data_IF_310727991098
#
_entry.id   IF_310727991098
#
_cell.length_a   1.000
_cell.length_b   1.000
_cell.length_c   1.000
_cell.angle_alpha   90.00
_cell.angle_beta   90.00
_cell.angle_gamma   90.00
#
_symmetry.space_group_name_H-M   'P 1'
#
loop_
_entity.id
_entity.type
_entity.pdbx_description
1 polymer ?
#
# COMPACT_ATOMS: atom_id res chain seq x y z
N UNK A 1 12.62 14.03 -37.51
CA UNK A 1 11.72 15.24 -36.53
C UNK A 1 11.70 14.35 -35.16
N UNK A 2 12.14 14.71 -33.71
CA UNK A 2 11.59 13.95 -32.46
C UNK A 2 10.68 14.14 -32.08
N UNK A 3 9.81 13.03 -31.96
CA UNK A 3 9.18 12.93 -30.48
C UNK A 3 8.73 11.64 -29.50
N UNK A 4 10.25 11.98 -29.02
CA UNK A 4 10.51 11.46 -27.69
C UNK A 4 9.03 11.59 -26.69
N UNK A 5 8.01 11.84 -27.00
CA UNK A 5 6.75 11.90 -25.94
C UNK A 5 6.35 10.67 -25.31
N UNK A 6 7.17 9.85 -25.16
CA UNK A 6 7.31 8.95 -23.85
C UNK A 6 7.31 9.28 -22.68
N UNK A 7 6.10 9.92 -22.05
CA UNK A 7 6.22 10.85 -21.38
C UNK A 7 6.65 10.01 -20.17
N UNK A 8 7.18 11.18 -18.85
CA UNK A 8 7.88 10.46 -18.16
C UNK A 8 6.93 9.75 -17.23
N UNK A 9 6.89 8.85 -17.04
CA UNK A 9 5.49 7.83 -16.16
C UNK A 9 6.00 8.23 -14.91
N UNK A 10 5.79 8.87 -13.79
CA UNK A 10 6.56 9.26 -13.09
C UNK A 10 7.46 7.15 -11.88
N UNK A 11 8.56 7.27 -11.69
CA UNK A 11 8.93 6.09 -11.25
C UNK A 11 7.96 5.32 -10.17
N UNK A 12 6.87 6.19 -9.58
CA UNK A 12 5.97 5.03 -9.00
C UNK A 12 5.33 4.16 -9.22
N UNK A 13 4.95 3.22 -9.67
CA UNK A 13 4.30 1.69 -9.29
C UNK A 13 2.66 2.26 -9.58
N UNK A 14 2.40 2.66 -8.75
CA UNK A 14 0.96 3.29 -8.79
C UNK A 14 0.21 4.69 -7.37
N UNK A 15 -0.71 5.41 -7.75
CA UNK A 15 -1.09 6.29 -6.57
C UNK A 15 -1.67 5.19 -5.56
N UNK A 16 -2.46 6.57 -4.61
CA UNK A 16 -3.26 5.76 -3.89
C UNK A 16 -4.66 5.36 -4.13
N UNK A 17 -4.81 6.52 -5.17
CA UNK A 17 -6.59 5.58 -5.28
C UNK A 17 -6.25 4.52 -5.82
N UNK A 18 -5.46 4.36 -7.04
CA UNK A 18 -5.11 3.01 -7.62
C UNK A 18 -5.59 1.99 -6.72
N UNK A 19 -4.24 2.21 -5.42
CA UNK A 19 -3.97 1.21 -4.79
C UNK A 19 -5.32 1.07 -3.52
N UNK A 20 -5.96 1.81 -3.62
CA UNK A 20 -7.11 1.50 -2.70
C UNK A 20 -8.18 1.08 -3.81
N UNK A 21 -8.45 0.82 -4.72
CA UNK A 21 -8.83 0.08 -5.60
C UNK A 21 -8.47 -1.39 -5.58
N UNK A 22 -7.40 -1.67 -5.89
CA UNK A 22 -6.47 -3.21 -6.02
C UNK A 22 -6.82 -3.75 -4.07
N UNK A 23 -6.74 -3.25 -2.93
CA UNK A 23 -7.43 -2.82 -1.30
C UNK A 23 -9.10 -3.78 -1.55
N UNK A 24 -9.89 -2.71 -2.13
CA UNK A 24 -11.26 -3.48 -2.47
C UNK A 24 -11.27 -4.69 -2.81
N UNK A 25 -10.37 -4.98 -4.10
CA UNK A 25 -10.35 -6.35 -4.97
C UNK A 25 -9.86 -7.28 -3.32
N UNK A 26 -8.75 -7.09 -2.61
CA UNK A 26 -8.56 -8.15 -1.38
C UNK A 26 -9.58 -7.93 -0.76
N UNK A 27 -10.64 -6.98 -0.15
CA UNK A 27 -11.63 -7.44 0.90
C UNK A 27 -12.91 -7.90 0.14
N UNK A 28 -12.78 -7.84 -1.30
CA UNK A 28 -14.05 -8.64 -1.98
C UNK A 28 -13.33 -10.23 -1.61
N UNK A 29 -12.47 -10.38 -2.18
CA UNK A 29 -11.63 -12.07 -2.08
C UNK A 29 -11.82 -12.82 -0.97
N UNK A 30 -11.45 -11.72 0.20
CA UNK A 30 -11.17 -11.87 1.55
C UNK A 30 -12.62 -12.68 2.08
N UNK A 31 -13.82 -11.73 1.72
CA UNK A 31 -15.30 -11.89 2.03
C UNK A 31 -15.75 -13.25 0.92
N UNK A 32 -14.68 -13.92 0.44
CA UNK A 32 -15.23 -15.19 -0.61
C UNK A 32 -16.38 -14.69 -2.02
N UNK A 33 -16.13 -13.00 -2.38
CA UNK A 33 -16.74 -12.59 -3.40
C UNK A 33 -16.77 -13.00 -4.87
N UNK A 34 -17.96 -13.79 -5.28
CA UNK A 34 -17.68 -14.26 -6.64
C UNK A 34 -17.10 -13.73 -7.76
N UNK A 35 -17.15 -12.76 -7.53
CA UNK A 35 -16.10 -11.65 -8.87
C UNK A 35 -14.93 -10.35 -8.28
N UNK A 36 -14.39 -11.25 -7.45
CA UNK A 36 -13.32 -10.39 -6.66
C UNK A 36 -12.15 -10.85 -7.82
N UNK A 37 -11.42 -9.57 -8.06
CA UNK A 37 -10.33 -9.57 -9.20
C UNK A 37 -8.82 -10.13 -7.93
N UNK A 38 -8.78 -11.53 -8.40
CA UNK A 38 -7.34 -12.46 -7.38
C UNK A 38 -6.20 -11.79 -8.22
N UNK A 39 -5.78 -11.08 -9.25
CA UNK A 39 -4.93 -10.67 -9.64
C UNK A 39 -4.49 -8.87 -8.50
N UNK A 40 -5.87 -8.33 -9.26
CA UNK A 40 -5.07 -6.94 -8.04
C UNK A 40 -5.49 -6.85 -6.59
N UNK A 41 -5.75 -8.08 -5.54
CA UNK A 41 -6.24 -8.50 -4.60
C UNK A 41 -5.17 -8.75 -4.34
N UNK A 42 -3.75 -9.87 -5.24
CA UNK A 42 -2.48 -10.06 -4.80
C UNK A 42 -1.86 -9.22 -5.09
N UNK A 43 -1.72 -8.14 -6.62
CA UNK A 43 -1.02 -6.66 -6.39
C UNK A 43 -1.11 -6.01 -5.01
N UNK A 44 -2.30 -5.50 -4.67
CA UNK A 44 -2.32 -5.00 -3.21
C UNK A 44 -1.45 -5.54 -2.35
N UNK A 45 -2.01 -6.83 -1.83
CA UNK A 45 -0.66 -8.07 -1.05
C UNK A 45 0.66 -7.58 -1.10
N UNK A 46 0.99 -8.27 -2.22
CA UNK A 46 2.29 -7.83 -2.54
C UNK A 46 2.87 -6.57 -2.49
N UNK A 47 2.74 -5.78 -3.03
CA UNK A 47 3.27 -3.88 -2.70
C UNK A 47 2.90 -3.83 -1.66
N UNK A 48 2.11 -3.94 -0.34
CA UNK A 48 1.92 -3.68 0.69
C UNK A 48 3.11 -4.08 1.55
N UNK A 49 3.16 -6.23 1.50
CA UNK A 49 3.85 -6.51 1.98
C UNK A 49 5.56 -6.00 1.50
N UNK A 50 6.11 -6.28 0.40
CA UNK A 50 7.05 -5.49 -0.17
C UNK A 50 7.73 -4.37 -0.03
N UNK A 51 6.55 -3.32 0.44
CA UNK A 51 6.93 -1.79 1.36
C UNK A 51 7.49 -1.95 2.71
N UNK A 52 6.55 -2.93 3.43
CA UNK A 52 6.62 -3.07 4.69
C UNK A 52 7.80 -4.00 5.22
N UNK A 53 8.21 -4.64 3.98
CA UNK A 53 9.42 -5.07 4.72
C UNK A 53 10.55 -4.31 4.52
N UNK A 54 10.66 -3.70 2.99
CA UNK A 54 11.70 -2.13 2.94
C UNK A 54 11.92 -1.61 4.03
N UNK A 55 10.19 -0.94 4.58
CA UNK A 55 10.36 0.12 5.98
C UNK A 55 10.73 -0.65 6.98
N UNK A 56 10.54 -1.69 7.77
CA UNK A 56 10.43 -2.41 8.58
C UNK A 56 12.71 -2.93 8.37
N UNK A 57 13.49 -3.20 7.67
CA UNK A 57 14.79 -3.29 7.07
C UNK A 57 15.53 -2.15 7.25
N UNK A 58 15.16 -0.92 7.04
CA UNK A 58 15.40 0.31 7.11
C UNK A 58 15.52 1.34 7.86
N UNK A 59 14.38 0.27 9.09
CA UNK A 59 13.94 1.02 10.61
C UNK A 59 13.28 2.60 10.21
N UNK A 60 12.65 2.46 9.42
CA UNK A 60 11.70 3.68 8.98
C UNK A 60 10.36 3.24 9.67
N UNK A 61 10.10 2.08 9.50
CA UNK A 61 9.22 2.04 11.13
C UNK A 61 9.00 0.35 11.60
N UNK A 62 8.78 0.45 13.05
CA UNK A 62 8.99 -0.86 13.57
C UNK A 62 7.65 -1.63 14.49
N UNK A 63 7.28 -2.56 13.26
CA UNK A 63 6.08 -3.22 13.45
C UNK A 63 6.84 -4.53 14.87
N UNK A 64 5.69 -4.90 15.56
CA UNK A 64 5.98 -6.18 16.12
C UNK A 64 6.12 -6.85 15.42
N UNK A 65 6.99 -8.38 15.89
CA UNK A 65 7.31 -9.43 14.83
C UNK A 65 6.29 -10.37 14.76
N UNK A 66 5.41 -10.47 15.63
CA UNK A 66 4.09 -11.01 15.45
C UNK A 66 2.94 -10.77 14.70
N UNK A 67 3.43 -9.38 13.80
CA UNK A 67 2.17 -8.74 12.91
C UNK A 67 2.24 -9.71 11.54
N UNK A 68 1.11 -9.84 11.42
CA UNK A 68 0.53 -10.65 10.12
C UNK A 68 0.64 -9.63 8.97
N UNK A 69 1.05 -10.05 7.54
CA UNK A 69 0.35 -9.48 6.47
C UNK A 69 -1.00 -8.82 6.77
N UNK A 70 -1.60 -9.66 6.97
CA UNK A 70 -3.25 -9.40 7.01
C UNK A 70 -3.48 -8.29 7.59
N UNK A 71 -3.36 -7.97 8.69
CA UNK A 71 -3.14 -6.65 9.91
C UNK A 71 -2.22 -5.26 9.34
N UNK A 72 -1.33 -6.03 8.72
CA UNK A 72 -1.12 -4.44 7.63
C UNK A 72 -1.54 -3.97 6.78
N UNK A 73 -2.27 -4.97 5.88
CA UNK A 73 -3.24 -5.01 4.75
C UNK A 73 -3.81 -4.18 4.87
N UNK A 74 -4.93 -4.07 6.72
CA UNK A 74 -5.60 -3.76 7.10
C UNK A 74 -5.60 -2.25 7.09
N UNK A 75 -4.48 -2.00 7.65
CA UNK A 75 -3.82 -0.73 8.68
C UNK A 75 -3.77 0.35 7.54
N UNK A 76 -3.20 -0.50 6.51
CA UNK A 76 -2.79 0.14 4.91
C UNK A 76 -4.52 0.63 4.39
N UNK A 77 -5.37 -0.24 4.18
CA UNK A 77 -6.83 -0.19 4.05
C UNK A 77 -7.87 1.12 4.83
N UNK A 78 -7.51 1.04 5.78
CA UNK A 78 -7.91 1.85 7.25
C UNK A 78 -7.80 3.39 6.68
N UNK A 79 -5.84 3.61 6.73
CA UNK A 79 -5.50 4.90 6.67
C UNK A 79 -5.84 5.45 5.02
N UNK A 80 -6.16 4.85 4.00
CA UNK A 80 -6.52 5.20 3.10
C UNK A 80 -8.35 5.88 3.05
N UNK A 81 -8.77 5.21 4.13
CA UNK A 81 -9.98 5.19 4.04
C UNK A 81 -10.33 6.57 4.76
N UNK A 82 -9.78 6.71 6.06
CA UNK A 82 -9.60 7.76 6.71
C UNK A 82 -9.13 9.23 6.39
N UNK A 83 -7.94 8.63 4.87
CA UNK A 83 -7.49 9.81 4.51
C UNK A 83 -7.60 10.17 3.09
N UNK A 84 -9.10 10.51 2.61
CA UNK A 84 -9.29 10.16 0.97
C UNK A 84 -8.33 11.63 0.17
N UNK A 85 -8.15 12.58 1.00
CA UNK A 85 -7.22 13.64 0.18
C UNK A 85 -6.09 13.47 0.23
N UNK A 86 -5.41 12.31 0.76
CA UNK A 86 -4.52 11.52 0.34
C UNK A 86 -3.88 11.13 -0.79
N UNK A 87 -4.91 10.72 -1.39
CA UNK A 87 -5.01 9.55 -2.72
C UNK A 87 -4.58 9.56 -3.73
N UNK A 88 -4.23 11.02 -3.84
CA UNK A 88 -3.78 11.45 -5.07
C UNK A 88 -2.08 11.60 -5.01
N UNK A 89 -1.56 10.71 -3.64
CA UNK A 89 0.13 10.75 -3.34
C UNK A 89 0.27 9.35 -3.82
N UNK A 90 1.73 8.94 -3.91
CA UNK A 90 2.16 7.79 -4.39
C UNK A 90 2.20 6.90 -3.30
N UNK A 91 1.37 5.58 -3.85
CA UNK A 91 1.49 4.43 -2.96
C UNK A 91 2.37 4.09 -1.78
N UNK A 92 3.39 4.38 -2.00
CA UNK A 92 4.61 3.82 -1.01
C UNK A 92 4.54 5.02 0.02
N UNK A 93 4.05 6.15 -0.20
CA UNK A 93 3.82 7.30 0.79
C UNK A 93 2.69 6.62 1.51
N UNK A 94 1.39 6.16 0.86
CA UNK A 94 0.10 5.99 1.48
C UNK A 94 0.97 4.81 3.02
N UNK A 95 1.41 3.79 2.50
CA UNK A 95 1.81 2.49 3.01
C UNK A 95 2.55 3.16 4.24
N UNK A 96 3.66 3.73 3.99
CA UNK A 96 4.82 4.27 4.35
C UNK A 96 3.86 5.11 5.95
N UNK A 97 3.16 6.07 5.44
CA UNK A 97 2.81 6.98 6.20
C UNK A 97 1.35 6.15 7.35
N UNK A 98 0.80 5.15 6.66
CA UNK A 98 -0.29 4.46 7.32
C UNK A 98 0.80 3.11 8.34
N UNK A 99 1.75 2.54 8.08
CA UNK A 99 2.05 1.79 9.14
C UNK A 99 3.47 2.45 9.90
N UNK A 100 3.44 3.98 9.89
CA UNK A 100 4.02 4.67 10.71
C UNK A 100 3.74 5.16 11.92
N UNK A 101 1.98 5.68 11.60
CA UNK A 101 1.10 5.84 12.40
C UNK A 101 1.03 5.09 13.81
N UNK A 102 1.02 3.52 13.20
CA UNK A 102 0.47 2.81 14.22
C UNK A 102 2.14 2.15 14.76
N UNK A 103 3.02 2.06 14.18
CA UNK A 103 4.09 1.53 14.41
C UNK A 103 5.55 2.62 14.45
N UNK A 104 5.53 3.72 14.85
CA UNK A 104 6.40 4.50 14.90
C UNK A 104 7.87 3.67 15.57
N UNK A 105 8.87 3.86 14.60
CA UNK A 105 9.99 3.46 15.44
C UNK A 105 10.34 4.47 16.47
N UNK A 106 10.10 4.20 17.95
CA UNK A 106 10.68 4.82 19.01
C UNK A 106 11.97 4.96 19.39
N UNK A 107 12.77 5.84 18.11
CA UNK A 107 13.96 6.55 18.75
C UNK A 107 13.84 7.75 19.79
N UNK A 108 13.83 7.94 20.73
CA UNK A 108 14.89 9.16 21.48
C UNK A 108 15.68 8.85 21.84
#
# INVERSE_FOLDING_TARGET
MLALTGFLQPCFAYKGDELKKFALEDKKLAASAPAADSYYAGVYGGYVNGVSNLLQALKITCAPDDVTIGQVKDVVFNYMNAHPELLHLEGISIVTRAINEVWPCRIK
#
